data_IF_572615698212
#
_entry.id   IF_572615698212
#
_cell.length_a   1.000
_cell.length_b   1.000
_cell.length_c   1.000
_cell.angle_alpha   90.00
_cell.angle_beta   90.00
_cell.angle_gamma   90.00
#
_symmetry.space_group_name_H-M   'P 1'
#
loop_
_entity.id
_entity.type
_entity.pdbx_description
1 polymer ?
#
# COMPACT_ATOMS: atom_id res chain seq x y z
N UNK A 1 -0.27 -8.47 -32.05
CA UNK A 1 -1.21 -7.26 -30.97
C UNK A 1 -0.25 -7.34 -29.83
N UNK A 2 0.29 -6.54 -29.50
CA UNK A 2 1.45 -6.42 -28.32
C UNK A 2 0.78 -5.88 -27.34
N UNK A 3 0.93 -7.21 -26.27
CA UNK A 3 0.77 -7.32 -24.87
C UNK A 3 1.50 -6.24 -24.16
N UNK A 4 2.45 -5.59 -24.66
CA UNK A 4 3.44 -4.85 -23.45
C UNK A 4 2.75 -3.60 -23.69
N UNK A 5 2.03 -3.05 -24.02
CA UNK A 5 1.41 -1.58 -23.76
C UNK A 5 0.62 -1.22 -22.54
N UNK A 6 -0.23 -2.58 -22.15
CA UNK A 6 -1.20 -2.22 -20.76
C UNK A 6 -0.43 -2.04 -19.25
N UNK A 7 0.85 -3.07 -19.55
CA UNK A 7 1.90 -2.98 -18.20
C UNK A 7 2.57 -1.33 -18.00
N UNK A 8 2.81 -0.59 -18.94
CA UNK A 8 3.24 0.85 -18.89
C UNK A 8 1.75 1.68 -18.42
N UNK A 9 0.80 1.00 -19.00
CA UNK A 9 -0.90 2.30 -18.70
C UNK A 9 -0.95 2.01 -17.37
N UNK A 10 -0.97 1.11 -16.83
CA UNK A 10 -1.04 0.60 -15.06
C UNK A 10 0.26 1.30 -14.16
N UNK A 11 1.02 1.35 -15.07
CA UNK A 11 1.91 1.95 -13.94
C UNK A 11 1.59 3.84 -13.57
N UNK A 12 1.48 4.36 -14.85
CA UNK A 12 0.80 5.36 -14.76
C UNK A 12 -0.57 6.05 -14.23
N UNK A 13 -1.86 4.98 -13.72
CA UNK A 13 -2.55 5.16 -13.56
C UNK A 13 -2.58 5.96 -12.14
N UNK A 14 -3.20 7.15 -11.91
CA UNK A 14 -3.42 8.50 -10.98
C UNK A 14 -4.36 7.20 -9.77
N UNK A 15 -5.17 6.41 -10.02
CA UNK A 15 -6.17 6.15 -8.92
C UNK A 15 -4.81 4.86 -8.64
N UNK A 16 -3.99 4.29 -9.33
CA UNK A 16 -2.78 3.37 -8.21
C UNK A 16 -1.68 3.63 -7.48
N UNK A 17 -1.58 5.34 -8.19
CA UNK A 17 -0.03 5.73 -7.50
C UNK A 17 -0.80 6.58 -5.88
N UNK A 18 -2.35 6.96 -6.12
CA UNK A 18 -2.87 7.55 -4.68
C UNK A 18 -2.84 6.24 -3.82
N UNK A 19 -3.42 5.25 -4.48
CA UNK A 19 -3.76 3.96 -3.65
C UNK A 19 -2.20 2.96 -3.02
N UNK A 20 -1.26 3.49 -3.28
CA UNK A 20 0.45 2.83 -3.07
C UNK A 20 0.68 3.90 -2.24
N UNK A 21 0.06 5.43 -2.58
CA UNK A 21 0.53 6.51 -1.67
C UNK A 21 -0.14 6.32 0.03
N UNK A 22 -1.24 6.18 -0.26
CA UNK A 22 -2.26 6.06 1.14
C UNK A 22 -1.88 4.71 1.80
N UNK A 23 -1.54 3.70 1.63
CA UNK A 23 -0.81 2.20 1.95
C UNK A 23 0.35 2.60 2.59
N UNK A 24 1.21 3.20 1.67
CA UNK A 24 2.69 3.75 2.13
C UNK A 24 2.68 4.35 3.14
N UNK A 25 1.66 5.55 3.19
CA UNK A 25 1.67 6.28 4.45
C UNK A 25 1.18 5.76 5.91
N UNK A 26 -0.02 4.51 5.71
CA UNK A 26 -0.40 3.90 7.06
C UNK A 26 0.76 3.23 7.68
N UNK A 27 1.37 2.23 6.44
CA UNK A 27 2.28 1.60 6.51
C UNK A 27 3.65 2.08 7.37
N UNK A 28 4.25 3.15 6.97
CA UNK A 28 5.37 4.15 7.44
C UNK A 28 4.63 4.44 9.08
N UNK A 29 3.31 4.97 8.94
CA UNK A 29 2.72 5.35 10.59
C UNK A 29 3.19 4.24 11.29
N UNK A 30 2.49 3.18 10.97
CA UNK A 30 2.72 1.79 11.85
C UNK A 30 3.53 1.23 12.44
N UNK A 31 4.71 1.17 11.35
CA UNK A 31 6.15 0.82 11.49
C UNK A 31 6.52 1.64 12.37
N UNK A 32 7.08 3.41 12.61
CA UNK A 32 7.35 4.16 12.99
C UNK A 32 6.67 4.72 14.35
N UNK A 33 5.32 4.21 14.80
CA UNK A 33 4.83 3.82 16.07
C UNK A 33 5.59 2.72 16.74
N UNK A 34 5.82 1.49 16.01
CA UNK A 34 5.87 0.32 16.67
C UNK A 34 7.18 0.29 17.17
N UNK A 35 8.33 1.10 16.04
CA UNK A 35 9.90 1.10 16.45
C UNK A 35 10.49 2.02 16.11
N UNK A 36 9.98 3.06 16.03
CA UNK A 36 11.07 4.79 16.01
C UNK A 36 10.13 5.81 17.22
N UNK A 37 10.14 5.63 18.17
CA UNK A 37 9.16 6.43 19.01
C UNK A 37 9.67 8.09 18.95
N UNK A 38 10.80 8.21 18.15
CA UNK A 38 11.50 9.61 18.47
C UNK A 38 10.68 9.77 16.83
N UNK A 39 9.73 9.56 16.04
CA UNK A 39 9.26 9.76 14.72
C UNK A 39 7.77 10.00 14.89
N UNK A 40 7.48 10.05 16.70
CA UNK A 40 6.23 9.94 16.74
C UNK A 40 5.16 11.71 16.38
N UNK A 41 6.10 12.82 16.41
CA UNK A 41 5.60 14.01 15.87
C UNK A 41 5.35 14.10 14.26
N UNK A 42 6.26 12.92 13.38
CA UNK A 42 6.24 12.93 12.03
C UNK A 42 5.05 12.09 11.68
N UNK A 43 5.06 10.99 12.54
CA UNK A 43 3.92 9.90 12.34
C UNK A 43 2.53 11.16 12.40
N UNK A 44 2.38 11.98 13.48
CA UNK A 44 0.99 12.80 13.71
C UNK A 44 1.07 14.32 12.29
N UNK A 45 2.13 14.27 11.53
CA UNK A 45 1.96 14.95 10.49
C UNK A 45 1.47 14.37 9.58
N UNK A 46 2.07 12.84 9.58
CA UNK A 46 2.13 12.49 8.40
C UNK A 46 0.09 11.81 7.75
N UNK A 47 0.24 11.67 9.06
CA UNK A 47 -1.47 10.91 9.70
C UNK A 47 -2.47 12.50 9.32
N UNK A 48 -2.05 13.73 9.75
CA UNK A 48 -3.15 15.18 9.69
C UNK A 48 -2.86 14.97 8.46
N UNK A 49 -1.93 15.07 7.29
CA UNK A 49 -1.46 16.20 6.03
C UNK A 49 -1.69 15.21 4.89
N UNK A 50 -1.06 14.36 5.19
CA UNK A 50 -0.96 12.85 3.90
C UNK A 50 -2.05 12.51 3.96
N UNK A 51 -2.59 12.43 5.58
CA UNK A 51 -3.57 10.67 5.12
C UNK A 51 -5.24 11.58 4.51
N UNK A 52 -5.25 12.53 5.76
CA UNK A 52 -6.55 13.26 5.97
C UNK A 52 -6.43 14.51 4.84
N UNK A 53 -5.42 14.65 3.90
CA UNK A 53 -5.59 15.38 2.83
C UNK A 53 -5.93 14.57 1.30
N UNK A 54 -5.39 13.39 1.24
CA UNK A 54 -5.89 12.60 0.22
C UNK A 54 -6.92 11.99 1.04
N UNK A 55 -7.54 11.65 1.96
CA UNK A 55 -8.64 10.89 1.87
C UNK A 55 -10.36 10.79 0.97
N UNK A 56 -10.59 12.23 1.11
CA UNK A 56 -11.20 12.33 0.37
C UNK A 56 -11.46 11.98 -0.97
N UNK A 57 -10.37 12.13 -2.03
CA UNK A 57 -9.97 11.93 -3.56
C UNK A 57 -9.72 10.60 -3.32
N UNK A 58 -9.06 10.11 -2.56
CA UNK A 58 -8.90 8.32 -2.27
C UNK A 58 -10.16 7.73 -2.30
N UNK A 59 -11.05 8.40 -1.78
CA UNK A 59 -12.68 7.88 -1.16
C UNK A 59 -13.55 7.88 -2.97
N UNK A 60 -13.24 8.89 -3.14
CA UNK A 60 -14.36 8.79 -4.43
C UNK A 60 -13.49 8.43 -5.53
N UNK A 61 -12.30 8.21 -5.82
CA UNK A 61 -11.70 7.44 -6.37
C UNK A 61 -11.71 5.62 -6.54
N UNK A 62 -11.88 4.95 -5.45
CA UNK A 62 -12.04 3.95 -5.31
C UNK A 62 -13.87 3.59 -5.19
N UNK A 63 -14.47 4.62 -5.73
CA UNK A 63 -15.70 4.56 -5.84
C UNK A 63 -16.18 4.76 -7.56
N UNK A 64 -14.95 5.52 -8.27
CA UNK A 64 -15.00 5.45 -9.15
C UNK A 64 -14.61 3.80 -10.26
N UNK A 65 -13.27 3.61 -9.39
CA UNK A 65 -13.09 2.40 -9.87
C UNK A 65 -13.32 0.97 -9.26
N UNK A 66 -14.14 1.31 -8.39
CA UNK A 66 -15.26 -0.01 -7.57
C UNK A 66 -14.21 -1.02 -7.34
N UNK A 67 -13.43 -0.12 -6.44
CA UNK A 67 -12.45 -1.50 -5.68
C UNK A 67 -13.27 -0.84 -4.18
N UNK A 68 -14.36 -1.94 -3.77
CA UNK A 68 -14.82 -1.57 -1.94
C UNK A 68 -13.76 -1.67 -1.40
N UNK A 69 -12.38 -2.31 -1.05
CA UNK A 69 -11.82 -2.74 -0.28
C UNK A 69 -10.66 -1.68 -0.12
N UNK A 70 -10.13 -0.62 -0.86
CA UNK A 70 -9.89 0.49 -0.94
C UNK A 70 -10.53 1.71 -0.04
N UNK A 71 -11.86 1.64 -0.52
CA UNK A 71 -12.92 2.42 -0.19
C UNK A 71 -13.11 2.39 1.39
N UNK A 72 -13.35 0.95 1.72
CA UNK A 72 -13.35 0.76 2.51
C UNK A 72 -12.25 1.18 4.14
N UNK A 73 -10.84 0.79 3.67
CA UNK A 73 -10.04 0.96 3.80
C UNK A 73 -10.14 2.70 4.84
N UNK A 74 -10.33 3.73 3.30
CA UNK A 74 -10.07 5.03 3.49
C UNK A 74 -11.56 5.61 4.10
N UNK A 75 -12.69 5.42 4.24
CA UNK A 75 -13.80 5.47 5.29
C UNK A 75 -13.32 4.81 6.51
N UNK A 76 -12.54 3.59 6.90
CA UNK A 76 -11.99 3.74 8.01
C UNK A 76 -11.27 4.25 8.82
N UNK A 77 -10.27 5.11 8.24
CA UNK A 77 -9.05 5.91 8.07
C UNK A 77 -9.36 7.70 8.35
N UNK A 78 -10.62 7.65 7.60
CA UNK A 78 -11.43 9.15 7.78
C UNK A 78 -12.09 8.81 9.27
N UNK A 79 -12.32 8.01 10.05
CA UNK A 79 -12.87 7.99 11.17
C UNK A 79 -11.57 7.69 12.50
N UNK A 80 -10.44 6.64 12.22
CA UNK A 80 -10.07 6.72 13.00
C UNK A 80 -9.08 7.65 13.09
N UNK A 81 -8.12 8.03 12.52
CA UNK A 81 -7.10 8.72 11.95
C UNK A 81 -6.94 9.92 13.02
N UNK A 82 -7.98 11.19 12.97
CA UNK A 82 -8.13 11.73 14.37
C UNK A 82 -8.27 11.85 15.57
N UNK A 83 -8.82 10.49 15.71
CA UNK A 83 -8.92 9.19 16.88
C UNK A 83 -7.25 9.62 17.38
N UNK A 84 -6.95 8.61 16.53
CA UNK A 84 -4.98 8.38 16.62
C UNK A 84 -4.34 10.22 16.92
N UNK A 85 -4.55 11.04 16.22
CA UNK A 85 -4.04 11.78 16.88
C UNK A 85 -3.90 12.77 17.96
N UNK A 86 -5.53 12.48 18.16
CA UNK A 86 -5.91 12.94 19.59
C UNK A 86 -5.33 12.20 20.43
N UNK A 87 -5.17 11.07 20.63
CA UNK A 87 -4.54 10.23 21.64
C UNK A 87 -3.04 10.36 21.45
N UNK A 88 -2.48 10.33 20.65
CA UNK A 88 -0.83 10.64 19.83
C UNK A 88 -0.29 11.84 20.56
N UNK A 89 -0.94 13.04 20.73
CA UNK A 89 -0.56 14.22 21.07
C UNK A 89 -1.11 14.46 22.76
N UNK A 90 -2.22 13.42 23.25
CA UNK A 90 -2.14 13.69 24.62
C UNK A 90 -1.79 12.95 25.57
N UNK A 91 -0.86 11.72 25.15
CA UNK A 91 -0.38 10.62 25.62
C UNK A 91 1.22 10.65 24.90
N UNK A 92 2.00 10.39 25.52
CA UNK A 92 3.81 10.52 24.80
C UNK A 92 4.67 8.70 25.52
N UNK A 93 3.30 7.98 25.81
CA UNK A 93 3.95 6.64 26.62
C UNK A 93 3.87 5.79 25.12
N UNK A 94 4.77 4.22 25.41
CA UNK A 94 4.59 3.16 24.32
C UNK A 94 3.74 2.80 24.37
N UNK A 95 2.47 2.60 25.40
CA UNK A 95 2.01 1.71 25.04
C UNK A 95 0.36 2.70 24.29
N UNK A 96 0.23 4.07 24.24
CA UNK A 96 -0.57 4.66 23.23
C UNK A 96 -0.19 4.26 22.08
N UNK A 97 1.42 4.39 22.02
CA UNK A 97 1.65 3.97 20.45
C UNK A 97 1.30 2.82 19.91
N UNK A 98 1.20 2.10 20.93
CA UNK A 98 0.93 0.34 20.20
C UNK A 98 -0.22 0.35 19.68
N UNK A 99 -1.31 1.41 21.03
CA UNK A 99 -2.72 0.94 20.83
C UNK A 99 -3.20 1.69 19.46
N UNK A 100 -2.38 2.79 19.03
CA UNK A 100 -2.84 3.58 18.06
C UNK A 100 -2.08 3.30 16.51
N UNK A 101 -0.90 1.99 16.53
CA UNK A 101 -0.66 1.19 15.61
C UNK A 101 -1.52 0.16 15.25
N UNK A 102 -2.06 -0.72 16.41
CA UNK A 102 -2.90 -1.62 16.29
C UNK A 102 -4.52 -1.01 15.74
N UNK A 103 -5.23 0.05 15.91
CA UNK A 103 -6.14 0.66 15.40
C UNK A 103 -6.03 1.04 13.93
N UNK A 104 -4.99 1.42 13.53
CA UNK A 104 -4.42 1.83 12.29
C UNK A 104 -3.79 0.32 11.29
N UNK A 105 -3.73 -1.02 11.96
CA UNK A 105 -3.86 -1.92 11.77
C UNK A 105 -4.90 -2.45 11.09
N UNK A 106 -6.23 -2.13 12.10
CA UNK A 106 -7.75 -2.54 12.04
C UNK A 106 -8.42 -1.86 10.76
N UNK A 107 -7.76 -0.86 10.45
CA UNK A 107 -8.43 -0.27 9.48
C UNK A 107 -8.04 -1.18 7.99
N UNK A 108 -7.01 -1.74 7.90
CA UNK A 108 -6.67 -2.36 6.72
C UNK A 108 -7.20 -3.85 6.45
N UNK A 109 -8.36 -3.81 5.51
CA UNK A 109 -8.78 -4.89 5.35
C UNK A 109 -7.83 -5.99 4.56
N UNK A 110 -8.24 -7.26 5.14
CA UNK A 110 -7.66 -8.14 4.97
C UNK A 110 -6.81 -8.76 3.62
N UNK A 111 -7.64 -8.61 2.56
CA UNK A 111 -7.45 -8.77 1.42
C UNK A 111 -6.44 -7.87 1.09
N UNK A 112 -5.73 -6.60 1.59
CA UNK A 112 -4.72 -5.60 1.00
C UNK A 112 -3.75 -5.87 2.54
N UNK A 113 -4.04 -6.79 3.35
CA UNK A 113 -2.86 -7.17 4.36
C UNK A 113 -1.69 -8.47 3.79
N UNK A 114 -2.28 -9.34 2.88
CA UNK A 114 -1.37 -9.79 2.16
C UNK A 114 -0.84 -9.56 0.45
N UNK A 115 0.00 -9.26 0.19
CA UNK A 115 0.62 -9.71 -0.78
C UNK A 115 -0.32 -10.80 -1.42
N UNK A 116 -0.69 -11.00 -2.65
CA UNK A 116 -0.80 -11.87 -3.47
C UNK A 116 0.38 -12.65 -3.95
N UNK A 117 1.00 -13.68 -2.99
CA UNK A 117 2.21 -14.40 -2.70
C UNK A 117 3.07 -13.53 -3.14
N UNK A 118 4.04 -13.08 -2.15
CA UNK A 118 5.23 -13.03 -1.59
C UNK A 118 5.84 -14.49 -1.73
N UNK A 119 6.75 -15.14 -3.39
CA UNK A 119 6.99 -15.92 -3.30
C UNK A 119 8.49 -15.84 -3.40
N UNK A 120 9.18 -15.83 -1.80
CA UNK A 120 10.80 -16.04 -1.70
C UNK A 120 11.68 -16.93 -2.70
N UNK A 121 11.13 -17.85 -3.22
CA UNK A 121 12.29 -18.31 -4.40
C UNK A 121 12.11 -17.93 -5.83
N UNK A 122 11.34 -16.75 -5.93
CA UNK A 122 11.32 -15.90 -7.18
C UNK A 122 12.09 -14.86 -7.65
N UNK A 123 13.60 -15.65 -7.56
CA UNK A 123 14.64 -14.33 -8.13
C UNK A 123 13.71 -13.73 -8.81
N UNK A 124 13.81 -12.78 -9.36
CA UNK A 124 13.55 -11.60 -10.10
C UNK A 124 14.16 -11.75 -11.16
N UNK A 125 13.32 -12.82 -12.10
CA UNK A 125 14.95 -12.91 -13.78
C UNK A 125 14.19 -11.66 -14.26
N UNK A 126 14.79 -11.24 -14.65
CA UNK A 126 14.77 -9.50 -15.64
C UNK A 126 13.88 -10.37 -17.12
N UNK A 127 12.66 -9.38 -17.49
CA UNK A 127 12.35 -9.41 -18.30
C UNK A 127 13.38 -9.92 -19.87
N UNK A 128 14.24 -9.66 -19.66
CA UNK A 128 15.24 -9.83 -20.93
C UNK A 128 15.96 -11.61 -20.75
N UNK A 129 15.91 -12.61 -19.19
CA UNK A 129 16.01 -13.65 -19.20
C UNK A 129 14.74 -14.37 -19.56
N UNK A 130 14.13 -13.53 -19.42
CA UNK A 130 12.54 -14.26 -19.28
C UNK A 130 12.49 -14.79 -20.58
N UNK A 131 12.37 -13.76 -21.60
CA UNK A 131 12.59 -13.44 -23.21
C UNK A 131 13.48 -15.05 -23.77
N UNK A 132 14.73 -14.86 -23.06
CA UNK A 132 15.78 -15.61 -23.56
C UNK A 132 15.22 -17.19 -23.17
N UNK A 133 14.85 -17.36 -22.35
CA UNK A 133 14.49 -18.83 -21.99
C UNK A 133 13.12 -18.98 -23.14
N UNK A 134 12.58 -17.99 -22.88
CA UNK A 134 11.25 -18.48 -24.26
C UNK A 134 11.51 -18.73 -25.39
N UNK A 135 12.61 -17.90 -25.67
CA UNK A 135 12.92 -18.72 -27.21
C UNK A 135 13.73 -19.83 -27.48
N UNK A 136 15.01 -20.08 -26.24
CA UNK A 136 15.76 -21.03 -26.27
C UNK A 136 14.63 -22.74 -26.27
N UNK A 137 13.46 -22.90 -25.71
CA UNK A 137 12.55 -24.05 -25.72
C UNK A 137 11.62 -23.84 -26.84
N UNK A 138 11.54 -22.53 -27.57
CA UNK A 138 10.93 -22.69 -29.36
C UNK A 138 11.97 -22.77 -29.93
N UNK A 139 13.10 -23.09 -29.68
CA UNK A 139 14.43 -23.46 -31.00
C UNK A 139 14.53 -25.08 -30.72
N UNK A 140 14.35 -25.50 -29.89
CA UNK A 140 14.32 -26.98 -29.12
C UNK A 140 13.47 -27.47 -29.76
N UNK A 141 12.12 -27.07 -29.69
CA UNK A 141 10.86 -27.81 -30.58
C UNK A 141 10.73 -27.90 -32.10
N UNK A 142 11.27 -27.17 -32.83
CA UNK A 142 11.87 -27.21 -34.63
C UNK A 142 12.53 -28.27 -34.68
N UNK A 143 13.36 -29.15 -33.80
CA UNK A 143 14.38 -29.96 -34.66
C UNK A 143 14.18 -31.49 -34.11
N UNK A 144 12.41 -31.54 -34.21
CA UNK A 144 12.11 -33.13 -34.31
C UNK A 144 11.67 -33.68 -35.27
#
# INVERSE_FOLDING_TARGET
>A
MPRHDLEHVLADDPYNERRIFVLSCVHDAIYYLRHGPHRRNDVISTLQEEILGEIGLAISSAVVERDPQFERLCRNLELVVPISIRILRKHTDRESDEDVADDLISCIPTALQQPTQWDPDVEEISVEEEFERKNQLRRRHRHR
#
